data_IF_649218921044
#
_entry.id   IF_649218921044
#
_cell.length_a   1.000
_cell.length_b   1.000
_cell.length_c   1.000
_cell.angle_alpha   90.00
_cell.angle_beta   90.00
_cell.angle_gamma   90.00
#
_symmetry.space_group_name_H-M   'P 1'
#
loop_
_entity.id
_entity.type
_entity.pdbx_description
1 polymer ?
#
# COMPACT_ATOMS: atom_id res chain seq x y z
N UNK A 1 -9.42 -3.91 -33.61
CA UNK A 1 -8.03 -3.69 -33.55
C UNK A 1 -7.33 -2.05 -33.36
N UNK A 2 -7.47 -1.41 -32.01
CA UNK A 2 -7.74 -0.27 -31.83
C UNK A 2 -6.19 0.26 -31.11
N UNK A 3 -5.42 -0.71 -31.38
CA UNK A 3 -4.39 -0.47 -30.78
C UNK A 3 -2.91 -0.38 -31.52
N UNK A 4 -3.21 0.03 -32.73
CA UNK A 4 -2.37 0.06 -33.88
C UNK A 4 -1.02 0.74 -33.48
N UNK A 5 -1.37 2.25 -32.93
CA UNK A 5 0.10 2.98 -33.16
C UNK A 5 0.12 3.48 -31.48
N UNK A 6 -0.72 3.35 -30.45
CA UNK A 6 -0.89 3.62 -28.78
C UNK A 6 0.46 2.75 -28.64
N UNK A 7 1.97 3.41 -28.31
CA UNK A 7 2.73 2.80 -27.36
C UNK A 7 2.26 2.66 -25.67
N UNK A 8 2.96 1.32 -25.26
CA UNK A 8 2.47 0.93 -23.97
C UNK A 8 2.50 1.99 -22.99
N UNK A 9 3.22 3.01 -23.06
CA UNK A 9 3.17 3.80 -22.04
C UNK A 9 1.41 4.27 -21.96
N UNK A 10 0.92 4.92 -23.14
CA UNK A 10 -0.49 5.29 -23.36
C UNK A 10 -1.49 4.36 -22.73
N UNK A 11 -1.43 3.02 -22.86
CA UNK A 11 -2.31 1.75 -22.27
C UNK A 11 -2.08 1.58 -21.27
N UNK A 12 -0.67 1.89 -20.30
CA UNK A 12 -0.85 1.69 -18.86
C UNK A 12 -1.22 3.22 -18.56
N UNK A 13 -1.58 4.14 -19.00
CA UNK A 13 -1.28 5.20 -18.30
C UNK A 13 -3.41 5.23 -18.77
N UNK A 14 -3.88 4.99 -19.60
CA UNK A 14 -5.14 4.52 -19.40
C UNK A 14 -6.11 3.45 -18.55
N UNK A 15 -4.70 2.34 -18.48
CA UNK A 15 -5.36 1.65 -17.49
C UNK A 15 -5.51 2.22 -15.92
N UNK A 16 -4.29 2.94 -15.49
CA UNK A 16 -4.49 4.36 -14.13
C UNK A 16 -5.12 4.74 -13.97
N UNK A 17 -6.08 5.28 -15.11
CA UNK A 17 -7.04 6.21 -14.92
C UNK A 17 -8.26 5.23 -14.40
N UNK A 18 -8.21 4.07 -14.97
CA UNK A 18 -9.68 3.01 -14.55
C UNK A 18 -9.69 2.92 -13.13
N UNK A 19 -8.18 2.88 -12.03
CA UNK A 19 -8.13 2.83 -11.51
C UNK A 19 -8.18 4.25 -10.29
N UNK A 20 -8.28 5.30 -10.74
CA UNK A 20 -9.29 6.31 -10.39
C UNK A 20 -10.47 6.18 -10.23
N UNK A 21 -10.77 6.37 -8.68
CA UNK A 21 -12.43 6.65 -8.43
C UNK A 21 -12.71 8.01 -8.43
N UNK A 22 -13.47 8.58 -9.41
CA UNK A 22 -13.77 9.80 -9.58
C UNK A 22 -14.61 10.02 -8.07
N UNK A 23 -14.55 11.07 -7.47
CA UNK A 23 -15.49 11.64 -6.42
C UNK A 23 -15.19 11.07 -4.78
N UNK A 24 -14.04 9.71 -4.96
CA UNK A 24 -13.49 9.43 -4.14
C UNK A 24 -13.21 10.08 -2.44
N UNK A 25 -12.92 11.43 -2.80
CA UNK A 25 -12.20 12.02 -1.91
C UNK A 25 -13.54 12.29 -0.97
N UNK A 26 -14.60 12.94 -1.65
CA UNK A 26 -15.79 13.44 -1.33
C UNK A 26 -16.73 12.36 -0.88
N UNK A 27 -16.75 11.07 -1.12
CA UNK A 27 -17.64 9.96 -0.74
C UNK A 27 -16.71 9.68 -0.06
N UNK A 28 -15.51 9.33 0.27
CA UNK A 28 -15.12 8.62 1.62
C UNK A 28 -14.51 9.60 2.76
N UNK A 29 -15.54 10.96 2.61
CA UNK A 29 -15.16 11.19 3.99
C UNK A 29 -15.26 10.77 5.31
N UNK A 30 -16.75 9.89 5.52
CA UNK A 30 -16.72 9.74 6.75
C UNK A 30 -15.80 8.91 6.70
N UNK A 31 -15.30 7.69 5.90
CA UNK A 31 -14.02 6.45 6.19
C UNK A 31 -12.66 7.38 6.51
N UNK A 32 -12.11 7.88 5.64
CA UNK A 32 -11.33 8.62 5.96
C UNK A 32 -11.41 9.70 7.23
N UNK A 33 -12.46 9.75 7.44
CA UNK A 33 -12.51 10.63 9.49
C UNK A 33 -12.40 9.88 10.45
N UNK A 34 -12.89 8.32 10.20
CA UNK A 34 -12.49 7.08 10.88
C UNK A 34 -11.15 6.73 10.72
N UNK A 35 -10.62 6.41 9.68
CA UNK A 35 -8.98 6.10 9.67
C UNK A 35 -8.33 7.36 10.16
N UNK A 36 -8.30 8.37 10.16
CA UNK A 36 -7.83 9.21 10.85
C UNK A 36 -7.72 9.48 12.61
N UNK A 37 -9.43 9.39 12.75
CA UNK A 37 -9.33 9.33 14.48
C UNK A 37 -8.72 7.88 15.19
N UNK A 38 -8.70 6.90 13.96
CA UNK A 38 -7.95 5.39 14.36
C UNK A 38 -6.25 5.90 14.98
N UNK A 39 -5.73 6.81 13.31
CA UNK A 39 -4.69 6.75 13.71
C UNK A 39 -4.15 7.54 15.01
N UNK A 40 -4.88 8.82 15.35
CA UNK A 40 -4.60 9.87 16.20
C UNK A 40 -4.88 9.26 17.73
N UNK A 41 -6.03 8.03 17.67
CA UNK A 41 -6.18 7.29 18.74
C UNK A 41 -4.91 6.30 19.26
N UNK A 42 -4.14 5.93 18.20
CA UNK A 42 -3.02 5.18 18.52
C UNK A 42 -1.95 6.01 18.90
N UNK A 43 -1.95 7.07 18.18
CA UNK A 43 -0.64 7.72 18.47
C UNK A 43 -0.95 8.65 20.12
N UNK A 44 -1.93 8.32 20.69
CA UNK A 44 -1.91 9.19 22.10
C UNK A 44 -0.57 8.00 23.14
N UNK A 45 -0.36 8.87 23.60
CA UNK A 45 0.49 8.01 25.32
C UNK A 45 -0.67 7.26 25.69
N UNK A 46 -0.63 5.67 25.90
CA UNK A 46 -1.63 5.04 26.99
C UNK A 46 -1.97 5.57 28.41
N UNK A 47 -0.52 6.02 28.62
CA UNK A 47 -1.14 6.60 30.27
C UNK A 47 -1.97 8.11 30.67
N UNK A 48 -2.45 8.23 29.36
CA UNK A 48 -3.76 9.47 29.49
C UNK A 48 -5.31 9.14 29.75
N UNK A 49 -4.90 7.39 29.78
CA UNK A 49 -6.48 6.80 29.86
C UNK A 49 -6.26 5.94 31.19
N UNK A 50 -5.57 6.18 32.06
CA UNK A 50 -5.94 5.41 33.34
C UNK A 50 -6.37 6.76 34.30
N UNK A 51 -6.27 7.78 34.07
CA UNK A 51 -6.63 8.66 35.38
C UNK A 51 -7.99 9.27 34.85
N UNK A 52 -9.01 8.69 34.20
CA UNK A 52 -10.72 9.12 34.31
C UNK A 52 -10.97 8.25 35.19
N UNK A 53 -11.10 9.21 36.36
CA UNK A 53 -11.25 8.68 37.87
C UNK A 53 -12.92 9.48 37.99
N UNK A 54 -14.18 8.43 38.16
CA UNK A 54 -15.57 8.45 37.69
C UNK A 54 -15.52 9.82 38.44
N UNK A 55 -16.33 11.34 38.12
CA UNK A 55 -16.22 12.26 38.48
C UNK A 55 -17.69 11.91 39.57
N UNK A 56 -17.23 12.41 40.87
CA UNK A 56 -18.28 12.54 41.90
C UNK A 56 -19.38 13.80 41.42
N UNK A 57 -20.73 13.36 41.28
CA UNK A 57 -21.46 14.13 41.06
C UNK A 57 -21.63 15.27 41.83
N UNK A 58 -21.65 16.29 40.82
CA UNK A 58 -21.71 17.91 41.08
C UNK A 58 -20.80 18.74 41.25
N UNK A 59 -20.19 19.17 40.10
CA UNK A 59 -19.77 20.60 39.81
C UNK A 59 -19.95 21.43 38.15
N UNK A 60 -19.94 22.22 37.72
CA UNK A 60 -20.67 23.03 36.89
C UNK A 60 -19.33 22.78 35.62
N UNK A 61 -19.93 22.32 34.38
CA UNK A 61 -19.09 22.41 33.28
C UNK A 61 -18.46 23.44 32.68
N UNK A 62 -17.48 23.49 33.44
CA UNK A 62 -16.52 24.86 32.83
C UNK A 62 -16.16 23.82 31.63
N UNK A 63 -16.63 24.70 30.36
CA UNK A 63 -15.67 24.15 29.39
C UNK A 63 -13.76 24.28 28.99
N UNK A 64 -13.25 23.57 29.77
CA UNK A 64 -11.61 23.81 29.41
C UNK A 64 -11.78 24.46 27.80
N UNK A 65 -11.13 25.17 28.28
CA UNK A 65 -10.16 25.75 26.29
C UNK A 65 -9.28 25.05 26.16
N UNK A 66 -9.53 24.48 25.07
CA UNK A 66 -8.49 23.72 24.17
C UNK A 66 -7.29 24.26 24.22
N UNK A 67 -6.65 22.67 24.98
CA UNK A 67 -4.98 23.38 25.38
C UNK A 67 -4.00 23.12 23.94
N UNK A 68 -3.41 24.46 23.88
CA UNK A 68 -2.21 24.17 22.70
C UNK A 68 -1.47 23.18 23.06
N UNK A 69 -2.22 22.04 22.58
CA UNK A 69 -0.99 21.00 22.85
C UNK A 69 -0.39 21.48 21.25
N UNK A 70 1.02 21.60 21.62
CA UNK A 70 2.09 21.99 20.38
C UNK A 70 1.93 20.37 19.58
N UNK A 71 2.29 20.10 18.79
CA UNK A 71 2.19 18.75 17.81
C UNK A 71 3.63 18.18 17.59
N UNK A 72 3.15 16.88 18.28
CA UNK A 72 4.76 16.30 18.90
C UNK A 72 4.37 14.75 17.81
N UNK A 73 5.93 14.68 17.74
CA UNK A 73 6.55 12.81 16.92
C UNK A 73 5.91 13.35 15.98
N UNK A 74 6.18 12.02 14.90
CA UNK A 74 6.79 12.04 13.98
C UNK A 74 6.23 10.65 13.06
N UNK A 75 5.49 10.69 12.03
CA UNK A 75 4.46 9.74 11.74
C UNK A 75 5.29 9.36 10.01
N UNK A 76 4.97 8.17 9.21
CA UNK A 76 5.05 7.60 8.11
C UNK A 76 4.26 7.20 7.47
N UNK A 77 3.98 7.56 6.54
CA UNK A 77 2.50 7.05 5.66
C UNK A 77 3.09 6.93 4.62
N UNK A 78 2.57 5.11 4.19
CA UNK A 78 3.25 4.14 2.96
C UNK A 78 2.21 4.00 1.98
N UNK A 79 2.56 4.13 1.12
CA UNK A 79 1.55 3.94 -0.54
C UNK A 79 0.27 4.80 -0.30
N UNK A 80 0.83 6.52 0.16
CA UNK A 80 -0.52 7.13 0.46
C UNK A 80 -1.37 7.84 -0.52
N UNK A 81 -0.92 7.49 -2.10
CA UNK A 81 -1.37 7.68 -3.37
C UNK A 81 -1.46 9.63 -2.93
N UNK A 82 -3.35 9.83 -3.33
CA UNK A 82 -3.83 11.25 -3.66
C UNK A 82 -4.28 11.38 -2.06
N UNK A 83 -4.03 10.82 -1.22
CA UNK A 83 -4.18 10.97 0.58
C UNK A 83 -6.04 10.64 0.45
N UNK A 84 -7.01 9.79 -0.29
CA UNK A 84 -7.92 9.97 -0.03
C UNK A 84 -8.69 8.68 1.18
N UNK A 85 -7.65 7.95 1.83
CA UNK A 85 -8.00 7.50 3.18
C UNK A 85 -7.71 8.04 4.41
N UNK A 86 -6.90 9.25 3.88
CA UNK A 86 -6.47 9.97 5.58
C UNK A 86 -6.46 11.53 5.00
N UNK A 87 -6.86 11.85 6.19
CA UNK A 87 -6.92 13.64 6.48
C UNK A 87 -5.48 14.07 6.82
N UNK A 88 -4.88 14.55 5.55
CA UNK A 88 -3.90 14.89 6.33
C UNK A 88 -3.85 16.43 6.53
N UNK A 89 -4.82 17.51 6.54
CA UNK A 89 -4.68 18.88 7.47
C UNK A 89 -4.61 18.47 8.73
N UNK A 90 -5.78 16.99 9.24
CA UNK A 90 -5.88 16.63 11.02
C UNK A 90 -4.46 16.03 11.12
N UNK A 91 -3.77 15.31 10.96
CA UNK A 91 -2.52 14.98 10.77
C UNK A 91 -1.30 15.60 11.56
N UNK A 92 -1.71 16.84 10.38
CA UNK A 92 -0.53 18.01 10.27
C UNK A 92 -0.71 18.94 11.66
N UNK A 93 -2.16 18.99 12.29
CA UNK A 93 -2.62 19.88 13.40
C UNK A 93 -1.55 19.00 14.72
N UNK A 94 -1.03 17.43 14.74
CA UNK A 94 -0.79 16.24 15.57
C UNK A 94 0.68 15.95 15.34
N UNK A 95 1.11 15.80 14.70
CA UNK A 95 2.32 15.55 14.41
C UNK A 95 3.36 16.98 13.73
N UNK A 96 4.27 16.72 14.47
CA UNK A 96 5.66 18.02 14.17
C UNK A 96 5.97 17.67 12.49
N UNK A 97 6.00 16.00 12.19
CA UNK A 97 6.85 15.74 11.00
C UNK A 97 5.72 14.73 10.83
N UNK A 98 5.88 14.62 9.14
CA UNK A 98 4.78 13.69 8.57
C UNK A 98 5.33 13.55 7.31
N UNK A 99 5.77 12.09 6.82
CA UNK A 99 6.89 11.87 5.77
C UNK A 99 5.63 11.09 5.13
N UNK A 100 5.41 11.29 3.90
CA UNK A 100 4.80 10.59 2.40
C UNK A 100 5.49 10.42 1.68
N UNK A 101 5.06 8.85 1.59
CA UNK A 101 6.29 7.76 0.60
C UNK A 101 4.94 6.82 -0.13
N UNK A 102 5.33 6.97 -1.07
CA UNK A 102 4.50 6.66 -2.17
C UNK A 102 5.63 6.61 -3.78
N UNK A 103 5.38 5.94 -4.67
CA UNK A 103 5.98 5.88 -6.50
C UNK A 103 5.60 6.78 -6.93
N UNK A 104 4.18 7.36 -6.90
CA UNK A 104 3.82 8.10 -7.34
C UNK A 104 3.99 9.56 -6.95
N UNK A 105 4.76 10.30 -7.11
CA UNK A 105 5.04 12.12 -6.66
C UNK A 105 3.84 12.59 -6.79
N UNK A 106 3.51 12.91 -8.12
CA UNK A 106 2.17 13.56 -8.36
C UNK A 106 1.07 13.53 -8.32
N UNK A 107 0.90 12.04 -7.66
CA UNK A 107 -0.36 11.99 -6.68
C UNK A 107 -0.11 12.34 -5.22
N UNK A 108 0.71 12.02 -4.84
CA UNK A 108 1.51 12.54 -3.14
C UNK A 108 0.90 14.62 -3.66
N UNK A 109 1.49 15.45 -4.48
CA UNK A 109 1.30 16.39 -4.78
C UNK A 109 -0.01 16.58 -5.06
N UNK A 110 -0.50 16.25 -5.32
CA UNK A 110 -2.65 15.98 -5.89
C UNK A 110 -3.07 15.98 -4.34
N UNK A 111 -2.56 15.29 -3.67
CA UNK A 111 -3.05 14.99 -2.16
C UNK A 111 -2.80 16.57 -1.17
N UNK A 112 -1.20 17.01 -1.23
CA UNK A 112 -1.61 18.20 -0.62
C UNK A 112 -1.76 19.13 -0.93
N UNK A 113 -1.97 19.37 -2.22
CA UNK A 113 -3.26 20.48 -3.47
C UNK A 113 -4.56 20.55 -2.61
N UNK A 114 -4.91 19.36 -2.59
CA UNK A 114 -6.27 19.17 -1.76
C UNK A 114 -6.25 20.14 -0.59
N UNK A 115 -5.50 19.72 0.62
CA UNK A 115 -5.46 19.94 1.77
C UNK A 115 -4.93 21.54 2.19
N UNK A 116 -4.39 22.26 1.09
CA UNK A 116 -3.47 23.42 1.01
C UNK A 116 -2.17 23.02 1.49
N UNK A 117 -1.81 22.29 2.05
CA UNK A 117 -0.76 22.18 2.67
C UNK A 117 0.85 21.67 1.78
N UNK A 118 0.73 22.13 0.33
CA UNK A 118 2.06 21.95 -0.38
C UNK A 118 3.80 23.10 -0.06
N UNK A 119 3.48 23.77 0.91
CA UNK A 119 4.40 24.84 1.51
C UNK A 119 4.59 24.20 2.78
N UNK A 120 4.03 23.35 3.50
CA UNK A 120 3.54 22.92 4.27
C UNK A 120 5.33 22.75 5.52
N UNK A 121 6.07 23.04 5.93
CA UNK A 121 7.28 22.13 6.66
C UNK A 121 6.98 20.94 7.28
N UNK A 122 5.88 20.75 7.51
CA UNK A 122 6.04 19.56 8.42
C UNK A 122 5.67 18.26 7.75
N UNK A 123 5.11 18.67 6.26
CA UNK A 123 5.15 17.51 5.30
C UNK A 123 7.05 17.19 4.33
N UNK A 124 6.93 15.93 3.92
CA UNK A 124 7.92 15.22 3.13
C UNK A 124 7.74 14.47 2.46
N UNK A 125 7.91 14.17 1.36
CA UNK A 125 7.56 13.65 -0.08
C UNK A 125 9.13 12.76 -0.27
N UNK A 126 8.15 11.14 -0.29
CA UNK A 126 9.50 10.58 -0.10
C UNK A 126 9.17 9.77 -2.03
N UNK A 127 9.18 10.26 -3.05
CA UNK A 127 9.16 9.05 -4.44
C UNK A 127 9.83 8.06 -4.31
N UNK A 128 9.71 6.84 -3.77
CA UNK A 128 10.60 5.55 -3.96
C UNK A 128 9.35 4.22 -4.54
N UNK A 129 9.94 3.52 -5.16
CA UNK A 129 9.22 1.79 -5.89
C UNK A 129 9.69 1.25 -4.32
N UNK A 130 9.21 0.73 -3.22
CA UNK A 130 9.13 -0.05 -2.59
C UNK A 130 9.04 -1.83 -3.37
N UNK A 131 8.50 -2.02 -4.16
CA UNK A 131 8.43 -2.92 -4.81
C UNK A 131 10.03 -3.07 -5.84
N UNK A 132 10.32 -2.25 -6.20
CA UNK A 132 11.74 -1.67 -6.84
C UNK A 132 11.13 -2.00 -7.88
N UNK A 133 10.00 -1.94 -8.85
CA UNK A 133 9.02 -2.21 -10.07
C UNK A 133 8.29 -0.73 -10.20
N UNK A 134 8.78 -0.12 -11.46
CA UNK A 134 8.33 1.19 -11.81
C UNK A 134 7.22 0.89 -12.98
N UNK A 135 6.85 2.04 -13.38
CA UNK A 135 5.68 2.08 -14.61
C UNK A 135 6.74 1.51 -15.80
N UNK A 136 7.79 2.05 -15.86
CA UNK A 136 8.43 1.62 -17.22
C UNK A 136 8.89 0.21 -17.28
N UNK A 137 8.69 -0.43 -16.10
CA UNK A 137 8.43 -2.05 -16.02
C UNK A 137 7.51 -2.60 -16.08
N UNK A 138 6.68 -2.24 -16.09
CA UNK A 138 5.09 -2.67 -16.30
C UNK A 138 4.85 -2.84 -17.71
N UNK A 139 4.92 -1.24 -18.43
CA UNK A 139 5.21 -1.01 -19.71
C UNK A 139 6.12 -1.91 -20.56
N UNK A 140 7.41 -2.45 -19.93
CA UNK A 140 8.02 -3.10 -20.99
C UNK A 140 7.39 -4.53 -20.93
N UNK A 141 6.90 -5.32 -19.72
CA UNK A 141 6.64 -6.19 -19.56
C UNK A 141 4.84 -6.79 -20.26
N UNK A 142 4.18 -5.34 -20.71
CA UNK A 142 2.80 -5.30 -21.25
C UNK A 142 3.42 -5.57 -22.94
N UNK A 143 4.42 -4.71 -23.26
CA UNK A 143 5.20 -4.91 -24.72
C UNK A 143 5.91 -5.97 -25.02
N UNK A 144 6.32 -6.32 -24.19
CA UNK A 144 6.90 -7.99 -24.48
C UNK A 144 5.78 -9.22 -25.01
N UNK A 145 4.47 -9.22 -24.53
CA UNK A 145 3.73 -9.92 -24.21
C UNK A 145 2.69 -9.57 -25.59
N UNK A 146 2.76 -7.93 -25.29
CA UNK A 146 1.48 -7.48 -27.00
C UNK A 146 2.59 -7.76 -28.04
N UNK A 147 3.69 -7.58 -28.18
CA UNK A 147 4.79 -7.69 -29.26
C UNK A 147 4.79 -9.05 -29.80
N UNK A 148 4.69 -10.38 -28.73
CA UNK A 148 4.44 -11.54 -29.05
C UNK A 148 3.78 -11.97 -29.70
N UNK A 149 2.29 -11.73 -28.95
CA UNK A 149 0.80 -11.80 -29.76
C UNK A 149 0.92 -11.63 -31.49
N UNK A 150 1.66 -10.30 -31.72
CA UNK A 150 1.36 -9.67 -32.91
C UNK A 150 2.34 -10.62 -33.58
N UNK A 151 3.66 -10.68 -33.46
CA UNK A 151 4.28 -11.69 -34.48
C UNK A 151 3.69 -13.08 -34.21
N UNK A 152 2.85 -13.41 -33.20
CA UNK A 152 2.58 -15.02 -33.78
C UNK A 152 1.46 -14.85 -34.66
N UNK A 153 0.47 -14.03 -33.53
CA UNK A 153 -1.10 -13.73 -35.22
C UNK A 153 -1.95 -15.34 -34.81
N UNK A 154 -2.10 -15.68 -35.67
CA UNK A 154 -3.11 -16.69 -35.42
C UNK A 154 -2.12 -18.15 -34.85
N UNK A 155 -0.95 -18.69 -35.14
CA UNK A 155 -0.25 -19.40 -35.09
C UNK A 155 0.06 -19.05 -32.93
N UNK A 156 -0.69 -18.73 -32.54
CA UNK A 156 -0.15 -18.16 -30.80
C UNK A 156 -0.87 -19.11 -30.15
N UNK A 157 -0.46 -20.34 -29.21
CA UNK A 157 -1.36 -21.28 -28.65
C UNK A 157 -1.32 -20.78 -27.08
N UNK A 158 -2.34 -21.03 -26.52
CA UNK A 158 -2.74 -20.93 -25.01
C UNK A 158 -1.33 -21.07 -24.58
N UNK A 159 -0.69 -22.09 -24.64
CA UNK A 159 0.70 -22.59 -23.83
C UNK A 159 1.72 -21.48 -24.49
N UNK A 160 1.72 -21.23 -25.58
CA UNK A 160 2.60 -20.56 -25.87
C UNK A 160 2.65 -19.14 -25.39
N UNK A 161 1.46 -18.75 -25.26
CA UNK A 161 0.93 -17.24 -24.43
C UNK A 161 1.14 -17.04 -22.78
N UNK A 162 1.22 -18.23 -22.15
CA UNK A 162 0.98 -18.51 -20.80
C UNK A 162 2.54 -18.52 -20.52
N UNK A 163 3.44 -19.12 -21.16
CA UNK A 163 5.28 -19.60 -21.54
C UNK A 163 5.82 -18.01 -21.15
N UNK A 164 5.72 -17.13 -22.27
CA UNK A 164 6.08 -15.67 -22.49
C UNK A 164 5.43 -14.64 -21.28
N UNK A 165 4.12 -14.89 -20.77
CA UNK A 165 3.76 -14.21 -19.61
C UNK A 165 4.75 -14.76 -18.68
N UNK A 166 4.48 -16.19 -18.15
CA UNK A 166 5.50 -16.25 -17.11
C UNK A 166 7.04 -15.98 -16.84
N UNK A 167 7.74 -15.57 -18.63
CA UNK A 167 8.84 -15.56 -18.59
C UNK A 167 9.36 -14.06 -18.06
N UNK A 168 7.94 -13.00 -18.53
CA UNK A 168 7.74 -11.81 -18.61
C UNK A 168 7.75 -11.53 -16.86
N UNK A 169 6.82 -12.18 -16.39
CA UNK A 169 6.79 -12.29 -14.76
C UNK A 169 7.90 -12.25 -14.03
N UNK A 170 8.73 -13.07 -14.57
CA UNK A 170 10.02 -13.76 -14.13
C UNK A 170 11.14 -12.57 -14.25
N UNK A 171 11.16 -11.64 -14.75
CA UNK A 171 11.99 -10.35 -14.89
C UNK A 171 11.64 -9.79 -13.98
N UNK A 172 10.24 -9.77 -13.85
CA UNK A 172 9.46 -8.35 -13.02
C UNK A 172 10.20 -9.32 -11.05
N UNK A 173 9.91 -10.78 -11.07
CA UNK A 173 9.99 -11.10 -9.40
C UNK A 173 11.63 -11.26 -9.28
N UNK A 174 12.95 -11.04 -10.00
CA UNK A 174 14.27 -10.59 -10.23
C UNK A 174 14.43 -9.54 -9.55
N UNK A 175 13.67 -8.04 -10.08
CA UNK A 175 13.69 -7.22 -9.19
C UNK A 175 13.21 -7.01 -7.90
N UNK A 176 11.92 -7.77 -7.99
CA UNK A 176 11.66 -7.49 -6.69
C UNK A 176 12.20 -7.81 -5.49
N UNK A 177 12.96 -9.28 -5.97
CA UNK A 177 14.24 -10.02 -5.21
C UNK A 177 15.61 -8.98 -5.11
N UNK A 178 15.73 -8.35 -5.89
CA UNK A 178 16.98 -7.18 -5.62
C UNK A 178 17.14 -6.19 -4.97
N UNK A 179 15.64 -5.93 -5.12
CA UNK A 179 14.75 -4.51 -4.06
C UNK A 179 14.89 -5.13 -2.92
N UNK A 180 14.49 -6.51 -1.72
CA UNK A 180 14.11 -6.79 -1.33
C UNK A 180 15.50 -6.81 -0.13
N UNK A 181 16.82 -7.28 -0.84
CA UNK A 181 17.62 -6.58 0.03
C UNK A 181 18.42 -5.37 -0.15
N UNK A 182 17.84 -4.56 -0.46
CA UNK A 182 18.10 -2.70 -0.28
C UNK A 182 16.89 -1.93 0.35
N UNK A 183 15.93 -2.66 0.16
CA UNK A 183 14.75 -1.84 0.68
C UNK A 183 14.72 -0.73 1.55
N UNK A 184 15.09 -1.22 2.90
CA UNK A 184 15.71 -0.11 3.65
C UNK A 184 16.56 0.47 3.67
N UNK A 185 17.17 0.44 2.50
CA UNK A 185 18.70 1.49 2.37
C UNK A 185 17.82 2.51 1.44
N UNK A 186 16.97 2.62 0.68
CA UNK A 186 15.78 3.60 0.02
C UNK A 186 14.87 3.92 0.25
N UNK A 187 14.42 3.87 1.81
CA UNK A 187 13.71 4.58 3.09
C UNK A 187 14.40 5.04 3.54
N UNK A 188 14.03 6.83 3.78
CA UNK A 188 14.40 7.32 4.91
C UNK A 188 14.92 6.64 6.13
N UNK A 189 16.26 7.18 6.67
CA UNK A 189 17.07 6.50 7.73
C UNK A 189 16.21 6.62 8.87
N UNK A 190 15.10 7.89 8.95
CA UNK A 190 14.81 8.17 10.33
C UNK A 190 14.14 6.99 10.65
N UNK A 191 14.23 7.33 12.36
CA UNK A 191 12.86 6.23 13.33
C UNK A 191 11.73 7.49 13.28
N UNK A 192 10.67 6.72 13.51
CA UNK A 192 9.02 7.82 13.55
C UNK A 192 8.44 6.60 15.23
N UNK A 193 7.85 7.78 14.86
CA UNK A 193 6.62 7.07 16.43
C UNK A 193 5.77 6.55 16.41
N UNK A 194 5.44 6.60 14.98
CA UNK A 194 4.23 6.07 13.98
C UNK A 194 4.53 5.60 12.54
N UNK A 195 4.14 4.43 12.19
CA UNK A 195 4.29 4.17 10.47
C UNK A 195 2.46 4.00 10.18
N UNK A 196 2.34 4.13 9.33
CA UNK A 196 1.04 3.57 8.29
C UNK A 196 1.03 3.57 7.26
N UNK A 197 0.28 2.41 7.04
CA UNK A 197 0.39 1.44 5.66
C UNK A 197 -1.90 1.48 5.67
N UNK A 198 -2.09 1.86 4.39
CA UNK A 198 -3.74 1.75 4.22
C UNK A 198 -4.24 1.48 2.69
N UNK A 199 -4.26 -0.14 2.71
CA UNK A 199 -4.70 -0.61 1.36
C UNK A 199 -3.40 -0.68 -0.03
N UNK A 200 -2.37 -0.63 0.45
CA UNK A 200 -1.18 -0.51 -0.13
C UNK A 200 -0.68 -2.00 -0.66
N UNK A 201 -0.91 -2.84 0.11
CA UNK A 201 -0.57 -4.19 -0.12
C UNK A 201 -1.29 -5.24 -1.22
N UNK A 202 -2.61 -5.15 -1.02
CA UNK A 202 -3.55 -5.30 -2.65
C UNK A 202 -2.75 -4.83 -3.74
N UNK A 203 -2.35 -3.36 -3.67
CA UNK A 203 -2.15 -2.81 -4.70
C UNK A 203 -0.36 -2.94 -5.51
N UNK A 204 0.40 -3.73 -5.68
CA UNK A 204 1.75 -3.79 -6.17
C UNK A 204 1.71 -4.10 -7.33
N UNK A 205 0.71 -5.20 -7.15
CA UNK A 205 0.33 -5.79 -8.52
C UNK A 205 -1.05 -5.78 -9.68
N UNK A 206 -1.92 -4.48 -9.17
CA UNK A 206 -3.26 -4.05 -9.69
C UNK A 206 -2.81 -3.32 -11.16
N UNK A 207 -2.07 -3.01 -11.34
CA UNK A 207 -1.86 -2.48 -12.93
C UNK A 207 -1.17 -3.18 -13.74
N UNK A 208 -0.17 -4.43 -12.98
CA UNK A 208 -0.01 -5.57 -14.35
C UNK A 208 -0.61 -6.48 -14.24
N UNK A 209 -1.59 -6.87 -13.16
CA UNK A 209 -2.46 -7.70 -13.56
C UNK A 209 -3.72 -7.86 -14.19
N UNK A 210 -4.37 -6.33 -14.19
CA UNK A 210 -5.56 -5.87 -15.39
C UNK A 210 -4.63 -5.47 -16.06
N UNK A 211 -3.45 -5.32 -16.47
CA UNK A 211 -2.50 -5.51 -17.97
C UNK A 211 -2.74 -6.45 -18.43
N UNK A 212 -2.42 -7.29 -18.13
CA UNK A 212 -2.36 -9.22 -18.37
C UNK A 212 -3.59 -9.63 -18.70
N UNK A 213 -4.52 -9.39 -17.73
CA UNK A 213 -6.14 -9.81 -18.11
C UNK A 213 -6.71 -9.36 -19.43
N UNK A 214 -6.13 -7.92 -19.22
CA UNK A 214 -7.16 -6.99 -20.93
C UNK A 214 -6.51 -7.72 -21.92
N UNK A 215 -4.97 -8.02 -22.38
CA UNK A 215 -4.33 -8.62 -22.83
C UNK A 215 -5.12 -10.33 -23.44
N UNK A 216 -4.80 -10.70 -21.91
CA UNK A 216 -5.77 -12.23 -21.88
C UNK A 216 -6.64 -12.53 -22.86
N UNK A 217 -7.35 -11.71 -22.35
CA UNK A 217 -9.35 -11.63 -22.80
C UNK A 217 -8.96 -11.77 -23.73
N UNK A 218 -8.04 -10.53 -24.96
CA UNK A 218 -8.34 -10.06 -25.99
C UNK A 218 -7.81 -11.51 -27.26
N UNK A 219 -6.70 -12.29 -26.28
CA UNK A 219 -6.00 -13.59 -26.72
C UNK A 219 -7.05 -15.08 -26.93
N UNK A 220 -7.72 -14.90 -26.17
CA UNK A 220 -9.42 -15.43 -25.68
C UNK A 220 -10.31 -15.42 -26.99
N UNK A 221 -10.59 -14.35 -26.73
CA UNK A 221 -11.27 -13.50 -28.17
C UNK A 221 -11.26 -13.87 -29.32
N UNK A 222 -9.66 -13.02 -29.66
CA UNK A 222 -9.76 -12.79 -30.93
C UNK A 222 -8.73 -13.98 -31.93
N UNK A 223 -7.85 -14.80 -31.10
CA UNK A 223 -7.03 -15.90 -32.07
C UNK A 223 -7.29 -16.75 -31.37
N UNK A 224 -7.59 -17.47 -30.17
CA UNK A 224 -8.08 -19.10 -29.47
C UNK A 224 -9.60 -19.12 -29.70
N UNK A 225 -10.24 -18.55 -29.74
CA UNK A 225 -11.70 -18.88 -29.27
C UNK A 225 -12.54 -19.82 -28.48
N UNK A 226 -11.06 -19.67 -27.42
CA UNK A 226 -12.02 -20.33 -26.19
C UNK A 226 -11.19 -19.83 -24.70
N UNK A 227 -12.01 -19.85 -23.72
CA UNK A 227 -11.11 -18.98 -22.35
C UNK A 227 -10.21 -20.03 -21.85
N UNK A 228 -8.53 -19.22 -21.54
CA UNK A 228 -7.52 -19.53 -21.02
C UNK A 228 -7.91 -20.01 -19.69
N UNK A 229 -6.75 -21.09 -19.16
CA UNK A 229 -6.38 -21.15 -17.80
C UNK A 229 -5.48 -20.18 -17.13
N UNK A 230 -6.25 -19.14 -16.66
CA UNK A 230 -5.47 -18.29 -16.00
C UNK A 230 -4.65 -18.32 -14.46
N UNK A 231 -4.79 -19.69 -13.68
CA UNK A 231 -4.35 -20.21 -11.97
C UNK A 231 -2.76 -19.85 -12.61
N UNK A 232 -2.26 -20.33 -13.12
CA UNK A 232 -0.37 -20.39 -13.52
C UNK A 232 0.01 -18.95 -13.45
N UNK A 233 -0.47 -18.15 -14.26
CA UNK A 233 -0.12 -17.10 -13.99
C UNK A 233 -0.01 -15.96 -12.38
N UNK A 234 -1.42 -16.46 -11.96
CA UNK A 234 -1.73 -15.64 -10.59
C UNK A 234 -1.02 -16.17 -9.52
N UNK A 235 -0.72 -17.64 -9.82
CA UNK A 235 -0.10 -18.53 -8.83
C UNK A 235 1.54 -17.74 -8.80
N UNK A 236 2.31 -17.52 -9.89
CA UNK A 236 3.22 -17.63 -9.88
C UNK A 236 3.58 -16.17 -9.17
N UNK A 237 2.53 -15.07 -9.85
CA UNK A 237 2.56 -13.32 -9.03
C UNK A 237 1.96 -13.67 -7.41
N UNK A 238 1.57 -15.03 -6.98
CA UNK A 238 1.32 -14.92 -5.17
C UNK A 238 2.40 -15.17 -4.80
N UNK A 239 3.29 -16.16 -5.51
CA UNK A 239 5.05 -16.67 -4.95
C UNK A 239 5.54 -15.29 -5.01
N UNK A 240 5.71 -14.14 -5.76
CA UNK A 240 6.32 -12.89 -5.64
C UNK A 240 5.80 -12.34 -4.23
N UNK A 241 4.37 -12.10 -3.78
CA UNK A 241 4.05 -11.55 -2.57
C UNK A 241 4.19 -12.65 -1.96
N UNK A 242 4.55 -13.76 -1.37
CA UNK A 242 5.05 -14.46 -0.49
C UNK A 242 6.68 -14.08 0.08
N UNK A 243 7.36 -14.02 -0.73
CA UNK A 243 8.65 -13.46 -0.68
C UNK A 243 8.39 -12.09 -0.22
N UNK A 244 8.26 -11.27 -1.20
CA UNK A 244 7.97 -9.86 -0.82
C UNK A 244 7.11 -9.01 0.47
N UNK A 245 5.80 -9.70 0.61
CA UNK A 245 5.34 -9.05 1.92
C UNK A 245 5.79 -8.73 3.05
N UNK A 246 6.49 -9.87 3.46
CA UNK A 246 6.60 -10.26 5.01
C UNK A 246 7.78 -9.38 4.97
N UNK A 247 8.55 -9.03 3.96
CA UNK A 247 10.10 -7.73 3.92
C UNK A 247 9.40 -6.46 4.43
N UNK A 248 8.25 -6.35 3.34
CA UNK A 248 8.00 -5.08 3.31
C UNK A 248 7.15 -4.67 4.97
N UNK A 249 6.59 -5.58 5.83
CA UNK A 249 6.28 -5.53 6.58
C UNK A 249 7.29 -5.51 7.80
N UNK A 250 8.38 -6.21 7.59
CA UNK A 250 9.61 -6.08 8.47
C UNK A 250 10.08 -4.92 8.20
N UNK A 251 9.94 -4.33 7.45
CA UNK A 251 10.97 -2.66 6.74
C UNK A 251 10.35 -2.16 7.59
N UNK A 252 8.30 -1.80 7.35
CA UNK A 252 7.68 -1.15 7.60
C UNK A 252 7.85 -0.91 9.49
N UNK A 253 7.76 -2.10 9.74
CA UNK A 253 7.23 -2.06 11.45
C UNK A 253 8.84 -1.66 12.22
N UNK A 254 9.91 -1.80 11.41
CA UNK A 254 11.10 -1.94 11.99
C UNK A 254 11.52 -0.09 11.81
N UNK A 255 11.23 0.98 11.13
CA UNK A 255 10.82 2.15 11.04
C UNK A 255 9.71 2.94 11.96
N UNK A 256 9.51 2.39 12.74
CA UNK A 256 8.10 3.12 13.68
C UNK A 256 8.23 2.14 15.51
N UNK A 257 7.94 3.25 16.30
CA UNK A 257 7.63 2.82 17.69
C UNK A 257 6.30 1.91 17.57
N UNK A 258 4.95 2.23 16.80
CA UNK A 258 3.89 1.89 16.25
C UNK A 258 3.84 1.77 14.94
N UNK A 259 2.70 0.59 15.04
CA UNK A 259 2.12 0.73 13.38
C UNK A 259 1.25 0.42 12.75
N UNK A 260 0.45 0.75 11.96
CA UNK A 260 -1.27 0.43 11.85
C UNK A 260 -1.00 -0.46 10.11
N UNK A 261 -1.47 -1.17 9.78
CA UNK A 261 -1.33 -1.95 8.66
C UNK A 261 -3.29 -1.98 8.62
N UNK A 262 -2.99 -1.79 7.41
CA UNK A 262 -4.73 -1.82 6.93
C UNK A 262 -4.81 -2.50 5.53
N UNK A 263 -5.33 -3.87 5.65
CA UNK A 263 -5.86 -4.40 4.24
C UNK A 263 -6.95 -4.36 3.80
N UNK A 264 -7.22 -5.18 2.60
CA UNK A 264 -8.54 -5.46 2.14
C UNK A 264 -9.15 -6.67 2.94
N UNK A 265 -9.85 -6.85 3.52
CA UNK A 265 -10.36 -8.21 3.97
C UNK A 265 -11.81 -8.66 3.06
N UNK A 266 -11.92 -9.88 2.27
CA UNK A 266 -12.81 -10.53 1.55
C UNK A 266 -12.57 -11.78 2.14
N UNK A 267 -13.39 -12.83 2.89
CA UNK A 267 -13.18 -14.05 3.10
C UNK A 267 -13.63 -14.83 2.18
N UNK A 268 -14.57 -14.69 1.30
CA UNK A 268 -14.73 -15.22 0.13
C UNK A 268 -13.87 -15.60 -1.01
N UNK A 269 -13.44 -14.40 -0.95
CA UNK A 269 -12.43 -14.25 -2.30
C UNK A 269 -11.24 -13.13 -1.86
N UNK A 270 -10.25 -13.77 -1.45
CA UNK A 270 -8.66 -13.17 -0.28
C UNK A 270 -8.34 -12.53 -1.37
N UNK A 271 -7.60 -10.96 -1.16
CA UNK A 271 -6.89 -9.83 -2.33
C UNK A 271 -5.51 -10.88 -2.19
N UNK A 272 -5.11 -10.45 -3.30
CA UNK A 272 -3.43 -11.42 -2.83
C UNK A 272 -2.82 -10.23 -2.42
N UNK A 273 -1.75 -10.35 -1.86
CA UNK A 273 -0.78 -9.19 -1.18
C UNK A 273 -1.24 -8.70 0.09
N UNK A 274 -3.18 -8.37 0.19
CA UNK A 274 -3.40 -8.15 1.81
C UNK A 274 -3.32 -9.50 2.26
N UNK A 275 -4.20 -10.54 1.76
CA UNK A 275 -3.80 -11.54 2.57
C UNK A 275 -2.56 -12.06 3.42
N UNK A 276 -1.55 -12.02 2.48
CA UNK A 276 -0.04 -12.47 3.01
C UNK A 276 0.16 -11.80 3.92
N UNK A 277 -0.27 -10.08 3.77
CA UNK A 277 0.26 -9.28 4.97
C UNK A 277 -0.26 -9.40 6.21
N UNK A 278 -1.66 -9.22 6.38
CA UNK A 278 -2.85 -10.03 7.12
C UNK A 278 -2.01 -11.53 8.01
N UNK A 279 -1.65 -12.54 7.13
CA UNK A 279 -1.19 -13.50 7.76
C UNK A 279 0.46 -13.28 8.46
N UNK A 280 1.33 -12.58 7.79
CA UNK A 280 2.17 -12.55 8.22
C UNK A 280 2.26 -11.67 9.09
N UNK A 281 1.43 -10.63 9.73
CA UNK A 281 1.67 -9.81 11.11
C UNK A 281 0.91 -10.55 12.25
N UNK A 282 -0.43 -11.17 11.59
CA UNK A 282 -0.47 -12.09 13.17
C UNK A 282 0.13 -13.52 13.31
N UNK A 283 0.90 -13.93 12.50
CA UNK A 283 1.56 -14.70 12.93
C UNK A 283 3.14 -14.43 14.00
N UNK A 284 3.62 -12.97 13.48
CA UNK A 284 4.38 -12.15 14.38
C UNK A 284 4.22 -11.58 15.36
N UNK A 285 2.74 -11.28 15.41
CA UNK A 285 2.19 -10.52 16.74
C UNK A 285 0.52 -11.45 16.87
N UNK A 286 0.90 -12.64 17.65
CA UNK A 286 -0.42 -12.81 18.00
C UNK A 286 -1.13 -12.47 18.56
N UNK A 287 -1.07 -11.33 19.52
CA UNK A 287 -1.88 -10.52 20.05
C UNK A 287 -1.91 -8.97 19.35
N UNK A 288 -2.21 -8.92 18.26
CA UNK A 288 -2.02 -7.96 17.80
C UNK A 288 -4.10 -7.60 17.71
N UNK A 289 -4.13 -5.99 18.05
CA UNK A 289 -5.35 -5.65 17.86
C UNK A 289 -5.85 -5.45 16.12
N UNK A 290 -7.09 -5.99 16.63
CA UNK A 290 -7.47 -5.77 15.03
C UNK A 290 -8.88 -5.19 15.40
N UNK A 291 -8.97 -4.51 14.08
CA UNK A 291 -10.34 -3.19 14.06
C UNK A 291 -11.16 -3.01 13.01
N UNK A 292 -11.78 -3.23 12.42
CA UNK A 292 -12.47 -3.58 11.33
C UNK A 292 -12.94 -1.88 10.88
N UNK A 293 -13.17 -1.28 9.22
CA UNK A 293 -13.86 -0.46 9.13
C UNK A 293 -14.96 -0.78 7.86
N UNK A 294 -15.72 -0.09 7.30
CA UNK A 294 -16.35 -0.25 6.00
C UNK A 294 -16.07 0.40 5.18
N UNK A 295 -15.60 -0.03 4.21
CA UNK A 295 -14.90 0.54 3.24
C UNK A 295 -15.66 1.23 2.00
N UNK A 296 -16.08 2.41 1.44
CA UNK A 296 -17.00 2.71 0.77
C UNK A 296 -16.93 2.42 -0.68
N UNK A 297 -15.60 1.74 -1.13
CA UNK A 297 -15.07 1.19 -2.44
C UNK A 297 -16.15 0.17 -2.76
N UNK A 298 -16.59 0.57 -4.02
CA UNK A 298 -18.05 -0.09 -4.98
C UNK A 298 -17.20 -0.53 -6.55
N UNK A 299 -16.64 -2.08 -6.60
CA UNK A 299 -16.37 -2.66 -7.59
C UNK A 299 -17.57 -2.95 -8.23
N UNK A 300 -18.56 -3.27 -7.48
CA UNK A 300 -20.09 -4.05 -8.13
C UNK A 300 -21.55 -3.56 -7.03
N UNK A 301 -22.19 -3.21 -7.71
CA UNK A 301 -23.61 -3.05 -7.11
C UNK A 301 -24.01 -4.07 -5.91
N UNK A 302 -23.63 -3.41 -4.52
CA UNK A 302 -24.54 -4.39 -3.54
C UNK A 302 -23.75 -5.31 -2.63
N UNK A 303 -22.18 -5.11 -3.27
CA UNK A 303 -21.06 -5.30 -2.52
C UNK A 303 -20.30 -4.59 -1.63
N UNK A 304 -20.49 -4.88 0.00
CA UNK A 304 -19.27 -3.57 0.76
C UNK A 304 -17.99 -4.51 1.05
N UNK A 305 -17.14 -3.78 0.93
CA UNK A 305 -15.54 -4.03 1.39
C UNK A 305 -15.59 -3.58 2.81
N UNK A 306 -14.44 -4.53 3.56
CA UNK A 306 -14.16 -4.19 4.75
C UNK A 306 -12.52 -4.10 4.63
N UNK A 307 -11.91 -3.18 5.43
CA UNK A 307 -10.44 -2.61 5.64
C UNK A 307 -10.39 -3.25 7.10
N UNK A 308 -9.45 -4.13 7.10
CA UNK A 308 -8.95 -4.74 8.50
C UNK A 308 -7.66 -4.15 9.06
N UNK A 309 -7.76 -3.24 9.98
CA UNK A 309 -6.64 -2.53 10.43
C UNK A 309 -5.78 -3.49 12.03
N UNK A 310 -4.71 -3.78 11.67
CA UNK A 310 -3.76 -4.39 12.77
C UNK A 310 -2.79 -3.31 13.35
N UNK A 311 -3.08 -3.09 14.09
CA UNK A 311 -2.28 -2.08 15.33
C UNK A 311 -1.61 -2.53 16.31
N UNK A 312 0.02 -1.76 16.29
CA UNK A 312 1.05 -2.59 16.56
C UNK A 312 1.80 -2.01 17.48
N UNK A 313 2.05 -2.03 18.51
CA UNK A 313 2.70 -1.06 19.58
C UNK A 313 3.85 -2.09 19.89
N UNK A 314 4.78 -1.45 19.78
CA UNK A 314 6.50 -2.52 20.23
C UNK A 314 7.22 -1.62 21.37
N UNK A 315 6.34 -0.44 21.69
CA UNK A 315 7.19 0.68 22.98
C UNK A 315 7.65 -0.31 23.78
N UNK A 316 6.14 -1.49 24.54
CA UNK A 316 7.05 -2.48 25.65
C UNK A 316 7.71 -3.63 25.11
N UNK A 317 8.28 -3.88 24.05
CA UNK A 317 8.84 -4.92 23.86
C UNK A 317 10.58 -4.19 23.31
N UNK A 318 11.37 -4.56 24.54
CA UNK A 318 13.02 -4.03 24.40
C UNK A 318 13.62 -5.38 23.46
N UNK A 319 13.33 -5.29 21.93
CA UNK A 319 13.51 -6.10 21.17
C UNK A 319 15.34 -6.06 21.42
N UNK A 320 15.37 -7.52 21.37
CA UNK A 320 17.11 -8.13 21.98
C UNK A 320 18.15 -8.11 20.28
N UNK A 321 16.89 -7.65 19.37
CA UNK A 321 17.31 -8.14 17.99
C UNK A 321 17.74 -6.80 16.95
N UNK A 322 17.75 -5.82 17.53
CA UNK A 322 18.18 -4.30 17.19
C UNK A 322 19.71 -4.13 16.64
N UNK A 323 20.23 -4.92 17.60
CA UNK A 323 22.25 -5.00 17.86
C UNK A 323 22.80 -5.98 16.38
N UNK A 324 21.78 -7.24 16.20
CA UNK A 324 22.29 -7.86 15.26
C UNK A 324 22.38 -7.42 13.48
N UNK A 325 21.10 -6.51 13.17
CA UNK A 325 21.27 -5.74 11.88
C UNK A 325 22.03 -4.99 11.97
N UNK A 326 22.20 -3.58 12.73
CA UNK A 326 23.24 -2.33 13.06
C UNK A 326 24.89 -3.15 12.77
N UNK A 327 25.29 -4.66 13.37
CA UNK A 327 26.34 -5.00 12.86
C UNK A 327 26.70 -6.14 11.52
N UNK A 328 25.52 -6.40 11.36
CA UNK A 328 25.62 -6.65 9.77
C UNK A 328 26.10 -5.18 8.71
N UNK A 329 24.78 -4.58 8.95
CA UNK A 329 25.03 -3.53 8.02
C UNK A 329 26.29 -2.94 7.63
N UNK A 330 27.05 -2.89 9.37
CA UNK A 330 28.31 -2.38 9.29
C UNK A 330 29.17 -2.71 8.73
N UNK A 331 29.48 -4.46 8.91
CA UNK A 331 30.25 -5.02 8.45
C UNK A 331 30.23 -5.58 7.03
N UNK A 332 29.25 -4.94 6.06
CA UNK A 332 28.98 -5.17 4.49
C UNK A 332 29.76 -3.85 3.97
N UNK A 333 30.22 -2.82 4.69
CA UNK A 333 30.36 -1.35 4.17
C UNK A 333 32.28 -1.15 4.36
N UNK A 334 32.66 -2.62 4.89
CA UNK A 334 34.36 -2.81 4.88
C UNK A 334 34.44 -3.68 3.74
#
# INVERSE_FOLDING_TARGET
MVYGSIGAMNVIDEIKKEFEIPGAFESWAVYRGQVTDLILESASPRDRMEEVSVPKVGRSLQVMPASDTKATGSIALFGIGPANDIDLRRLSEHFERITLIDLDRESMERGLARYALQQSSTMELWSVSLSGVTMEDIAAFFETLYGAVLRSGRALTEAAFMEISLAALEQVRRKVVATREVLRARLPVEHYDMVVSVGLHSQFWSILSYSWLTLAGNVEEQLLGHAMNHDPFFEALRAIDDVFIPTLNEVMLSMGDRAIIAVEEDEAHPVEGAFQSMQDIRRRYPDVQEKRLHWPFRLEEGKSYEMLFQIIDQTGEKHGTSDAWTAECMNMQR
#
